data_IF_091938527726
#
_entry.id   IF_091938527726
#
_cell.length_a   1.000
_cell.length_b   1.000
_cell.length_c   1.000
_cell.angle_alpha   90.00
_cell.angle_beta   90.00
_cell.angle_gamma   90.00
#
_symmetry.space_group_name_H-M   'P 1'
#
loop_
_entity.id
_entity.type
_entity.pdbx_description
1 polymer ?
#
# COMPACT_ATOMS: atom_id res chain seq x y z
N UNK A 1 15.41 15.21 24.34
CA UNK A 1 14.13 15.28 23.23
C UNK A 1 15.57 15.34 21.98
N UNK A 2 16.24 16.01 21.44
CA UNK A 2 17.04 15.74 19.70
C UNK A 2 17.85 14.67 19.69
N UNK A 3 18.27 14.07 21.01
CA UNK A 3 19.26 13.30 20.33
C UNK A 3 18.91 11.92 21.17
N UNK A 4 17.11 11.41 21.64
CA UNK A 4 16.42 11.02 21.72
C UNK A 4 15.62 10.10 19.99
N UNK A 5 15.51 10.67 19.62
CA UNK A 5 15.15 10.69 18.04
C UNK A 5 16.07 9.79 17.26
N UNK A 6 17.63 9.51 17.72
CA UNK A 6 18.46 8.80 16.58
C UNK A 6 18.39 7.33 17.25
N UNK A 7 17.92 7.12 18.40
CA UNK A 7 18.24 5.95 18.67
C UNK A 7 16.92 5.02 19.06
N UNK A 8 15.89 5.50 18.55
CA UNK A 8 14.66 4.61 18.25
C UNK A 8 15.05 3.25 17.60
N UNK A 9 15.00 2.26 18.25
CA UNK A 9 14.99 0.87 17.58
C UNK A 9 14.06 0.19 16.43
N UNK A 10 13.71 -0.68 15.43
CA UNK A 10 12.54 -1.15 15.07
C UNK A 10 11.79 -2.19 16.17
N UNK A 11 12.51 -2.52 17.20
CA UNK A 11 11.75 -3.55 18.18
C UNK A 11 10.84 -2.29 18.69
N UNK A 12 11.00 -1.25 18.96
CA UNK A 12 10.22 -0.04 19.77
C UNK A 12 8.82 -0.01 19.36
N UNK A 13 7.53 -0.68 20.05
CA UNK A 13 5.85 -0.59 19.57
C UNK A 13 5.13 1.10 20.16
N UNK A 14 4.45 1.30 19.67
CA UNK A 14 3.46 2.69 20.78
C UNK A 14 2.53 1.56 20.83
N UNK A 15 1.05 2.36 20.90
CA UNK A 15 -0.40 1.58 20.80
C UNK A 15 -0.80 0.94 19.95
N UNK A 16 -0.35 1.24 18.48
CA UNK A 16 -0.96 0.34 17.80
C UNK A 16 -0.02 -0.81 17.49
N UNK A 17 1.01 -1.67 18.11
CA UNK A 17 1.89 -2.34 18.56
C UNK A 17 2.51 -2.60 17.34
N UNK A 18 2.62 -1.59 16.33
CA UNK A 18 3.21 -2.02 15.20
C UNK A 18 5.03 -1.87 15.61
N UNK A 19 5.82 -2.59 14.96
CA UNK A 19 7.24 -2.44 15.05
C UNK A 19 7.47 -1.75 13.68
N UNK A 20 8.94 -1.10 14.14
CA UNK A 20 9.07 -0.34 12.60
C UNK A 20 8.63 1.48 13.10
N UNK A 21 7.10 1.06 13.16
CA UNK A 21 6.71 2.67 13.20
C UNK A 21 7.11 4.00 13.69
N UNK A 22 7.72 3.65 14.78
CA UNK A 22 8.36 4.72 15.75
C UNK A 22 9.60 5.21 15.32
N UNK A 23 10.21 3.78 14.80
CA UNK A 23 11.40 4.41 14.28
C UNK A 23 11.44 5.29 12.67
N UNK A 24 10.20 4.66 12.00
CA UNK A 24 10.32 5.61 10.21
C UNK A 24 9.81 6.76 10.92
N UNK A 25 8.93 7.48 12.13
CA UNK A 25 8.25 8.66 12.64
C UNK A 25 9.49 9.28 12.77
N UNK A 26 10.31 8.75 13.78
CA UNK A 26 11.78 9.22 14.52
C UNK A 26 12.44 10.09 13.19
N UNK A 27 12.95 8.98 12.30
CA UNK A 27 14.06 9.20 11.46
C UNK A 27 13.47 9.90 9.88
N UNK A 28 11.82 9.99 9.76
CA UNK A 28 11.60 11.39 9.09
C UNK A 28 11.52 12.71 9.62
N UNK A 29 11.52 12.88 10.66
CA UNK A 29 11.35 13.77 11.57
C UNK A 29 13.07 14.14 11.78
N UNK A 30 14.02 13.36 11.81
CA UNK A 30 15.29 13.66 11.80
C UNK A 30 15.98 14.41 10.59
N UNK A 31 15.67 13.52 9.32
CA UNK A 31 16.01 14.03 8.56
C UNK A 31 15.82 15.18 7.91
N UNK A 32 14.48 15.69 8.44
CA UNK A 32 14.06 17.06 7.69
C UNK A 32 14.82 18.11 8.25
N UNK A 33 15.37 17.56 9.86
CA UNK A 33 16.05 19.11 10.47
C UNK A 33 17.67 18.64 9.53
N UNK A 34 18.13 17.97 8.89
CA UNK A 34 19.58 17.62 8.10
C UNK A 34 20.07 16.90 9.43
N UNK A 35 19.46 16.21 10.25
CA UNK A 35 20.38 15.32 11.44
C UNK A 35 20.56 13.81 11.03
N UNK A 36 20.17 13.97 10.31
CA UNK A 36 19.75 12.03 9.31
C UNK A 36 20.73 11.94 8.62
N UNK A 37 21.58 10.40 8.36
CA UNK A 37 22.24 10.04 7.40
C UNK A 37 21.29 9.07 6.07
N UNK A 38 21.78 9.06 4.69
CA UNK A 38 21.24 8.62 3.96
C UNK A 38 20.79 7.24 4.30
N UNK A 39 19.51 6.96 3.94
CA UNK A 39 19.11 5.70 3.77
C UNK A 39 19.36 4.57 3.34
N UNK A 40 20.08 3.56 4.48
CA UNK A 40 20.60 2.08 3.98
C UNK A 40 19.14 1.17 3.68
N UNK A 41 19.84 0.67 2.17
CA UNK A 41 19.06 0.08 1.44
C UNK A 41 18.06 -1.29 2.35
N UNK A 42 18.43 -1.38 3.63
CA UNK A 42 17.58 -2.28 4.54
C UNK A 42 16.44 -1.59 5.05
N UNK A 43 16.96 -0.17 5.55
CA UNK A 43 16.07 0.64 6.25
C UNK A 43 14.96 1.41 5.18
N UNK A 44 15.52 1.43 3.92
CA UNK A 44 14.47 1.85 2.56
C UNK A 44 13.83 0.66 2.40
N UNK A 45 13.99 -0.80 2.17
CA UNK A 45 13.14 -1.87 2.92
C UNK A 45 12.04 -2.02 3.50
N UNK A 46 12.47 -1.73 4.68
CA UNK A 46 11.37 -1.85 5.74
C UNK A 46 10.66 -0.42 5.94
N UNK A 47 11.01 0.55 5.45
CA UNK A 47 10.40 1.47 5.44
C UNK A 47 8.62 1.36 4.25
N UNK A 48 9.05 1.16 3.19
CA UNK A 48 8.58 0.45 1.97
C UNK A 48 7.45 -0.71 2.58
N UNK A 49 8.24 -1.58 3.45
CA UNK A 49 7.50 -2.88 3.83
C UNK A 49 6.26 -2.14 5.13
N UNK A 50 6.68 -1.50 5.78
CA UNK A 50 5.64 -0.50 6.67
C UNK A 50 4.75 0.10 6.22
N UNK A 51 4.83 0.93 4.99
CA UNK A 51 3.90 1.67 4.08
C UNK A 51 2.87 0.89 3.68
N UNK A 52 3.46 0.16 2.52
CA UNK A 52 2.45 -0.88 2.12
C UNK A 52 1.31 -1.46 3.24
N UNK A 53 2.34 -1.48 4.01
CA UNK A 53 1.13 -3.22 5.09
C UNK A 53 0.59 -2.21 5.94
N UNK A 54 0.76 -1.44 5.70
CA UNK A 54 -0.43 -0.24 6.96
C UNK A 54 -1.03 0.23 5.53
N UNK A 55 -1.27 0.10 4.39
CA UNK A 55 -1.96 1.02 3.27
C UNK A 55 -1.67 2.21 3.71
N UNK A 56 -0.34 3.20 3.58
CA UNK A 56 0.14 4.16 3.94
C UNK A 56 0.63 5.00 2.50
N UNK A 57 -0.44 5.64 1.69
CA UNK A 57 0.44 6.39 0.29
C UNK A 57 1.25 6.98 1.12
N UNK A 58 2.53 6.62 0.10
CA UNK A 58 4.00 7.42 0.58
C UNK A 58 3.93 8.96 0.30
N UNK A 59 3.46 9.48 -0.85
CA UNK A 59 3.09 11.21 -0.70
C UNK A 59 2.98 11.88 0.34
N UNK A 60 1.34 11.02 0.81
CA UNK A 60 0.29 11.11 1.45
C UNK A 60 1.02 11.57 3.15
N UNK A 61 2.08 10.50 3.35
CA UNK A 61 2.79 10.02 4.62
C UNK A 61 3.94 11.44 4.93
N UNK A 62 4.88 11.18 3.64
CA UNK A 62 5.77 12.38 3.79
C UNK A 62 5.47 13.62 3.76
N UNK A 63 4.08 14.29 2.90
CA UNK A 63 3.48 15.55 3.60
C UNK A 63 2.62 15.92 4.94
N UNK A 64 2.33 14.79 5.42
CA UNK A 64 1.91 14.73 6.63
C UNK A 64 2.80 15.19 8.15
N UNK A 65 4.03 14.10 7.83
CA UNK A 65 5.31 14.30 8.80
C UNK A 65 5.82 15.34 8.47
N UNK A 66 6.07 16.03 7.25
CA UNK A 66 6.89 16.83 6.65
C UNK A 66 6.20 18.21 6.89
N UNK A 67 4.91 18.77 7.30
CA UNK A 67 3.86 20.01 7.63
C UNK A 67 3.96 20.30 8.81
N UNK A 68 3.31 19.22 9.40
CA UNK A 68 2.99 18.96 10.91
C UNK A 68 3.40 18.62 11.61
N UNK A 69 4.62 17.66 12.03
CA UNK A 69 5.29 17.63 12.74
C UNK A 69 4.56 16.97 13.79
N UNK A 70 3.73 16.47 13.51
CA UNK A 70 3.30 15.12 14.82
C UNK A 70 3.93 14.63 15.66
N UNK A 71 3.83 14.79 16.96
CA UNK A 71 4.52 14.14 18.37
C UNK A 71 3.88 12.24 17.45
N UNK A 72 4.62 11.42 18.10
CA UNK A 72 4.54 10.20 17.71
C UNK A 72 3.44 9.83 17.83
N UNK A 73 2.22 9.84 19.09
CA UNK A 73 0.85 9.28 19.31
C UNK A 73 -0.12 10.44 18.38
N UNK A 74 0.40 11.31 17.86
CA UNK A 74 -0.77 11.76 17.01
C UNK A 74 -0.82 11.07 15.65
N UNK A 75 0.91 10.83 15.14
CA UNK A 75 1.65 10.13 14.04
C UNK A 75 0.59 8.68 13.99
N UNK A 76 0.46 7.86 15.44
CA UNK A 76 -0.51 6.73 15.41
C UNK A 76 -2.10 6.95 14.99
N UNK A 77 -2.33 7.98 16.15
CA UNK A 77 -3.92 8.48 15.32
C UNK A 77 -4.23 8.40 14.33
N UNK A 78 -3.16 8.90 13.60
CA UNK A 78 -3.48 9.44 11.60
C UNK A 78 -3.61 8.14 11.27
N UNK A 79 -2.25 7.47 11.74
CA UNK A 79 -2.55 6.45 10.98
C UNK A 79 -3.47 5.40 11.17
N UNK A 80 -4.35 5.65 12.11
CA UNK A 80 -4.97 4.52 12.70
C UNK A 80 -6.59 5.34 12.25
N UNK A 81 -6.64 6.82 11.58
CA UNK A 81 -7.66 7.26 10.86
C UNK A 81 -7.85 7.14 9.51
N UNK A 82 -6.44 6.69 8.94
CA UNK A 82 -6.28 6.50 7.64
C UNK A 82 -6.52 4.89 6.88
N UNK A 83 -7.20 3.83 8.07
CA UNK A 83 -6.96 2.52 8.06
C UNK A 83 -9.03 2.67 8.19
N UNK A 84 -9.36 3.66 8.99
CA UNK A 84 -11.07 3.61 8.77
C UNK A 84 -10.65 3.22 10.26
N UNK A 85 -9.96 3.57 11.18
CA UNK A 85 -10.34 3.43 12.87
C UNK A 85 -9.97 1.74 13.11
N UNK A 86 -9.64 0.96 12.03
CA UNK A 86 -9.26 -0.39 12.41
C UNK A 86 -7.86 -1.05 12.12
N UNK A 87 -6.93 -1.72 12.72
CA UNK A 87 -6.27 -2.47 12.09
C UNK A 87 -6.18 -3.45 12.51
N UNK A 88 -6.28 -4.70 11.34
CA UNK A 88 -6.38 -6.27 11.69
C UNK A 88 -5.22 -6.61 12.44
N UNK A 89 -5.17 -7.18 13.19
CA UNK A 89 -4.39 -8.11 14.30
C UNK A 89 -3.41 -8.79 13.32
N UNK A 90 -4.27 -9.54 11.93
CA UNK A 90 -3.18 -10.54 11.04
C UNK A 90 -2.25 -9.27 10.62
N UNK A 91 -2.92 -8.15 10.48
CA UNK A 91 -1.51 -7.29 9.43
C UNK A 91 -0.72 -6.94 10.39
N UNK A 92 -1.14 -6.83 11.57
CA UNK A 92 0.38 -6.23 12.72
C UNK A 92 1.08 -7.39 12.87
N UNK A 93 0.90 -8.70 13.38
CA UNK A 93 1.45 -10.23 13.62
C UNK A 93 2.10 -10.23 12.41
N UNK A 94 2.08 -10.19 11.17
CA UNK A 94 2.24 -10.16 9.92
C UNK A 94 3.49 -9.19 10.27
N UNK A 95 3.38 -8.20 10.54
CA UNK A 95 4.38 -6.79 9.73
C UNK A 95 5.37 -6.83 10.90
N UNK A 96 5.48 -7.25 12.20
CA UNK A 96 6.05 -7.66 12.99
C UNK A 96 6.89 -9.18 13.10
N UNK A 97 6.14 -9.74 12.24
CA UNK A 97 7.52 -10.75 12.28
C UNK A 97 8.36 -11.26 11.00
N UNK A 98 8.15 -9.47 10.03
CA UNK A 98 8.93 -9.14 9.11
C UNK A 98 9.66 -8.78 9.85
N UNK A 99 9.78 -7.69 11.02
CA UNK A 99 10.70 -6.72 10.83
C UNK A 99 11.42 -7.54 12.34
N UNK A 100 11.05 -8.62 12.94
CA UNK A 100 11.81 -9.00 14.22
C UNK A 100 12.66 -10.47 13.37
N UNK A 101 12.36 -10.74 11.62
CA UNK A 101 13.04 -11.67 11.25
C UNK A 101 12.55 -12.85 11.69
N UNK A 102 11.49 -13.07 12.34
CA UNK A 102 10.53 -14.50 12.90
C UNK A 102 9.62 -15.54 12.16
N UNK A 103 9.20 -16.15 12.65
CA UNK A 103 8.66 -17.07 11.54
C UNK A 103 7.20 -16.31 11.62
N UNK A 104 5.69 -16.47 10.82
CA UNK A 104 4.77 -16.20 11.02
C UNK A 104 4.03 -16.84 12.04
N UNK A 105 3.54 -16.45 12.95
CA UNK A 105 2.18 -17.00 13.57
C UNK A 105 1.46 -17.51 12.82
N UNK A 106 0.90 -18.77 13.88
CA UNK A 106 -0.32 -19.78 13.31
C UNK A 106 -1.42 -19.23 12.66
N UNK A 107 -1.83 -18.03 13.20
CA UNK A 107 -3.23 -17.04 12.04
C UNK A 107 -2.28 -16.70 10.81
N UNK A 108 -1.59 -16.23 10.66
CA UNK A 108 -0.97 -15.44 9.18
C UNK A 108 -0.87 -17.18 8.57
N UNK A 109 -0.02 -17.83 9.22
CA UNK A 109 0.13 -19.54 8.12
C UNK A 109 -1.54 -19.50 7.65
N UNK A 110 -2.08 -19.64 8.84
CA UNK A 110 -3.63 -20.22 8.60
C UNK A 110 -4.16 -19.35 7.36
N UNK A 111 -3.90 -18.10 7.53
CA UNK A 111 -4.41 -16.88 6.00
C UNK A 111 -3.49 -17.06 4.84
N UNK A 112 -2.23 -17.70 4.74
CA UNK A 112 -1.11 -17.87 4.13
C UNK A 112 -2.05 -19.19 3.16
N UNK A 113 -2.17 -20.11 3.87
CA UNK A 113 -2.55 -21.74 3.01
C UNK A 113 -3.71 -21.31 2.57
N UNK A 114 -5.01 -20.63 3.15
CA UNK A 114 -5.98 -20.71 2.76
C UNK A 114 -6.04 -19.63 1.18
N UNK A 115 -5.34 -18.62 0.65
CA UNK A 115 -5.11 -18.04 -0.01
C UNK A 115 -4.40 -19.44 -1.17
N UNK A 116 -3.46 -20.19 -0.83
CA UNK A 116 -2.56 -20.75 -1.29
C UNK A 116 -3.52 -21.42 -2.10
N UNK A 117 -4.72 -22.44 -1.43
CA UNK A 117 -5.45 -23.28 -1.81
C UNK A 117 -6.66 -22.80 -2.09
N UNK A 118 -6.46 -21.60 -2.69
CA UNK A 118 -7.13 -20.92 -3.44
C UNK A 118 -7.08 -21.18 -5.22
N UNK A 119 -8.27 -21.49 -5.92
CA UNK A 119 -7.92 -21.54 -7.52
C UNK A 119 -7.26 -20.34 -8.09
N UNK A 120 -6.16 -21.95 -9.05
CA UNK A 120 -5.37 -20.59 -9.26
C UNK A 120 -5.87 -19.45 -10.83
N UNK A 121 -5.24 -17.89 -10.70
CA UNK A 121 -6.19 -17.02 -11.48
C UNK A 121 -4.92 -16.87 -12.76
N UNK A 122 -4.45 -16.49 -13.07
CA UNK A 122 -3.66 -16.70 -13.96
C UNK A 122 -2.90 -18.02 -14.44
N UNK A 123 -3.05 -18.88 -15.51
CA UNK A 123 -2.32 -20.16 -16.41
C UNK A 123 -1.10 -20.25 -16.62
N UNK A 124 -0.74 -21.37 -17.07
CA UNK A 124 0.65 -21.47 -17.77
C UNK A 124 1.10 -20.44 -18.24
N UNK A 125 0.35 -20.54 -19.56
CA UNK A 125 0.72 -19.39 -20.68
C UNK A 125 0.69 -17.50 -19.99
N UNK A 126 0.21 -17.14 -18.89
CA UNK A 126 -0.26 -15.85 -18.57
C UNK A 126 1.32 -15.73 -17.81
N UNK A 127 1.96 -16.89 -17.07
CA UNK A 127 2.68 -16.65 -16.43
C UNK A 127 4.45 -16.61 -17.53
N UNK A 128 4.42 -17.58 -18.15
CA UNK A 128 5.11 -17.35 -19.68
C UNK A 128 5.09 -15.78 -20.25
N UNK A 129 3.77 -15.02 -20.48
CA UNK A 129 3.60 -13.90 -20.95
C UNK A 129 4.01 -12.93 -20.28
N UNK A 130 3.89 -12.91 -18.72
CA UNK A 130 4.49 -12.12 -17.81
C UNK A 130 5.96 -12.16 -17.45
N UNK A 131 6.59 -13.41 -17.60
CA UNK A 131 8.18 -13.52 -17.92
C UNK A 131 8.57 -12.86 -19.02
N UNK A 132 8.36 -13.09 -20.26
CA UNK A 132 8.42 -12.30 -21.73
C UNK A 132 8.58 -10.90 -21.61
N UNK A 133 7.53 -10.37 -20.86
CA UNK A 133 6.30 -8.90 -21.72
C UNK A 133 6.58 -8.09 -20.88
N UNK A 134 7.21 -9.03 -19.05
CA UNK A 134 6.48 -7.90 -17.47
C UNK A 134 5.50 -7.62 -17.68
N UNK A 135 4.52 -7.53 -17.98
CA UNK A 135 2.91 -7.69 -17.78
C UNK A 135 2.28 -8.45 -18.33
N UNK A 136 1.12 -8.51 -17.21
CA UNK A 136 0.02 -9.75 -17.73
C UNK A 136 -1.77 -9.07 -17.56
N UNK A 137 -2.50 -9.59 -18.10
CA UNK A 137 -4.19 -8.99 -18.12
C UNK A 137 -4.92 -10.13 -17.01
N UNK A 138 -5.30 -10.00 -16.26
CA UNK A 138 -6.31 -10.01 -15.23
C UNK A 138 -7.47 -9.99 -15.59
N UNK A 139 -8.35 -10.54 -16.55
CA UNK A 139 -9.72 -10.51 -16.59
C UNK A 139 -10.90 -10.49 -15.15
N UNK A 140 -11.89 -9.57 -14.85
CA UNK A 140 -12.51 -10.10 -13.65
C UNK A 140 -12.13 -9.73 -12.67
N UNK A 141 -11.11 -9.20 -12.24
CA UNK A 141 -10.39 -9.47 -10.91
C UNK A 141 -11.05 -8.85 -10.26
N UNK A 142 -12.00 -8.41 -9.89
CA UNK A 142 -13.17 -7.91 -9.07
C UNK A 142 -14.40 -7.95 -9.82
N UNK A 143 -15.79 -7.96 -8.93
CA UNK A 143 -16.57 -8.05 -9.74
C UNK A 143 -17.46 -6.68 -10.50
N UNK A 144 -18.47 -6.66 -11.33
CA UNK A 144 -18.89 -5.65 -11.96
C UNK A 144 -19.30 -4.69 -10.93
N UNK A 145 -20.50 -4.87 -9.80
CA UNK A 145 -20.71 -4.40 -8.85
C UNK A 145 -19.77 -4.03 -8.07
N UNK A 146 -18.01 -4.04 -7.67
CA UNK A 146 -17.28 -3.45 -7.03
C UNK A 146 -16.55 -2.63 -7.79
N UNK A 147 -16.78 -3.02 -9.03
CA UNK A 147 -16.09 -1.84 -9.98
C UNK A 147 -16.82 -0.79 -10.24
N UNK A 148 -18.31 -0.96 -10.66
CA UNK A 148 -19.69 -0.28 -10.76
C UNK A 148 -19.29 1.12 -8.81
N UNK A 149 -19.38 0.34 -8.21
CA UNK A 149 -19.07 1.26 -6.77
C UNK A 149 -18.05 1.61 -6.63
N UNK A 150 -16.91 1.68 -7.58
CA UNK A 150 -15.71 2.34 -7.36
C UNK A 150 -15.51 3.01 -8.30
N UNK A 151 -16.39 3.16 -9.18
CA UNK A 151 -16.27 4.48 -10.31
C UNK A 151 -17.51 5.61 -9.85
N UNK A 152 -19.01 4.87 -9.35
CA UNK A 152 -19.47 5.91 -8.68
C UNK A 152 -18.98 6.85 -7.40
N UNK A 153 -17.96 6.20 -6.70
CA UNK A 153 -17.37 6.62 -5.68
C UNK A 153 -16.72 7.75 -6.30
N UNK A 154 -15.50 7.44 -7.25
CA UNK A 154 -14.57 8.45 -7.99
C UNK A 154 -15.65 9.51 -8.33
N UNK A 155 -16.90 9.60 -8.96
CA UNK A 155 -17.09 10.30 -9.78
C UNK A 155 -17.73 11.35 -8.78
N UNK A 156 -18.47 11.01 -7.54
CA UNK A 156 -18.70 11.52 -5.81
C UNK A 156 -17.53 12.41 -5.36
N UNK A 157 -16.44 11.77 -5.42
CA UNK A 157 -15.42 12.27 -4.73
C UNK A 157 -15.12 13.25 -5.56
N UNK A 158 -14.36 13.82 -6.74
CA UNK A 158 -14.44 14.41 -8.05
C UNK A 158 -15.58 15.54 -7.78
N UNK A 159 -16.58 15.24 -7.74
CA UNK A 159 -17.99 16.43 -8.00
C UNK A 159 -18.47 16.54 -9.43
N UNK A 160 -18.13 15.12 -10.28
CA UNK A 160 -18.53 15.25 -11.41
C UNK A 160 -19.42 14.05 -12.22
N UNK A 161 -19.76 14.58 -13.18
CA UNK A 161 -20.83 13.45 -13.97
C UNK A 161 -21.10 12.79 -15.01
N UNK A 162 -20.63 11.57 -15.09
CA UNK A 162 -20.06 10.53 -16.25
C UNK A 162 -21.81 11.28 -17.63
N UNK A 163 -22.54 11.52 -17.56
CA UNK A 163 -23.68 11.97 -18.20
C UNK A 163 -22.96 13.87 -18.75
N UNK A 164 -22.87 14.58 -18.13
CA UNK A 164 -22.62 16.30 -18.35
C UNK A 164 -20.68 16.55 -18.73
N UNK A 165 -19.93 16.21 -19.73
CA UNK A 165 -18.64 16.02 -19.76
C UNK A 165 -18.13 17.40 -19.68
N UNK A 166 -18.95 18.66 -19.58
CA UNK A 166 -18.88 19.77 -19.07
C UNK A 166 -17.90 19.84 -16.99
N UNK A 167 -18.91 18.83 -16.13
CA UNK A 167 -18.55 19.02 -15.41
C UNK A 167 -17.33 18.65 -15.06
N UNK A 168 -16.76 17.89 -15.95
CA UNK A 168 -14.89 16.93 -16.20
C UNK A 168 -14.02 18.26 -16.25
N UNK A 169 -14.39 19.11 -16.11
CA UNK A 169 -13.42 20.48 -16.56
C UNK A 169 -13.05 21.50 -15.51
N UNK A 170 -14.43 21.50 -14.71
CA UNK A 170 -14.67 22.59 -13.85
C UNK A 170 -13.72 22.64 -12.74
N UNK A 171 -13.40 21.81 -12.07
CA UNK A 171 -12.39 21.34 -10.72
C UNK A 171 -10.71 21.04 -11.53
N UNK A 172 -9.77 20.96 -10.81
CA UNK A 172 -8.66 20.24 -10.82
C UNK A 172 -8.51 18.49 -9.96
N UNK A 173 -8.20 17.82 -11.06
CA UNK A 173 -8.86 16.63 -10.25
C UNK A 173 -7.67 16.11 -9.16
N UNK A 174 -6.69 16.63 -8.77
CA UNK A 174 -5.55 16.66 -7.59
C UNK A 174 -4.24 17.08 -8.13
N UNK A 175 -3.07 16.68 -7.74
CA UNK A 175 -1.82 17.10 -8.24
C UNK A 175 -1.20 16.40 -9.51
N UNK A 176 -1.92 17.27 -10.34
CA UNK A 176 -2.17 16.58 -12.05
C UNK A 176 -3.14 15.62 -12.49
N UNK A 177 -2.72 14.22 -12.78
CA UNK A 177 -3.75 13.04 -13.26
C UNK A 177 -3.77 12.41 -11.92
N UNK A 178 -3.48 12.64 -10.99
CA UNK A 178 -3.24 11.52 -9.89
C UNK A 178 -4.32 12.00 -8.44
N UNK A 179 -5.22 11.28 -8.17
CA UNK A 179 -6.42 12.21 -7.17
C UNK A 179 -5.81 11.28 -6.22
N UNK A 180 -6.02 12.15 -4.93
CA UNK A 180 -6.14 11.68 -3.52
C UNK A 180 -7.37 11.21 -2.77
N UNK A 181 -7.25 9.50 -3.97
CA UNK A 181 -7.84 8.66 -3.22
C UNK A 181 -7.46 7.69 -2.90
N UNK A 182 -6.69 7.71 -2.17
CA UNK A 182 -6.27 6.06 -1.69
C UNK A 182 -6.87 4.71 -0.45
N UNK A 183 -7.54 5.84 0.26
CA UNK A 183 -8.14 5.63 1.45
C UNK A 183 -9.62 5.00 1.46
N UNK A 184 -10.56 5.13 0.03
CA UNK A 184 -11.75 5.00 -0.30
C UNK A 184 -12.35 3.38 -0.13
N UNK A 185 -13.08 3.39 1.05
CA UNK A 185 -13.16 1.98 0.98
C UNK A 185 -13.60 0.83 -0.23
N UNK A 186 -13.93 1.11 -1.10
CA UNK A 186 -14.55 0.75 -2.17
C UNK A 186 -12.79 0.17 -2.95
N UNK A 187 -11.91 1.21 -3.14
CA UNK A 187 -10.51 0.56 -3.51
C UNK A 187 -9.88 -0.29 -2.56
N UNK A 188 -9.85 0.01 -0.90
CA UNK A 188 -9.83 -1.18 -0.25
C UNK A 188 -10.40 -2.48 -0.51
N UNK A 189 -11.53 -2.86 -0.56
CA UNK A 189 -12.22 -3.73 -1.22
C UNK A 189 -11.47 -4.45 -2.33
N UNK A 190 -10.93 -3.58 -3.59
CA UNK A 190 -10.40 -3.85 -4.53
C UNK A 190 -9.75 -4.56 -4.43
N UNK A 191 -8.31 -4.10 -3.53
CA UNK A 191 -7.24 -4.48 -3.43
C UNK A 191 -6.91 -5.43 -2.64
N UNK A 192 -8.09 -6.05 -1.26
CA UNK A 192 -8.38 -7.14 -0.33
C UNK A 192 -9.03 -8.31 -1.70
N UNK A 193 -9.25 -7.97 -2.96
CA UNK A 193 -9.70 -9.15 -3.89
C UNK A 193 -9.06 -10.54 -3.90
N UNK A 194 -9.65 -11.57 -3.13
CA UNK A 194 -8.97 -12.58 -3.10
C UNK A 194 -8.02 -12.99 -4.58
N UNK A 195 -9.01 -12.82 -5.39
CA UNK A 195 -8.58 -13.39 -7.00
C UNK A 195 -7.36 -12.31 -7.27
N UNK A 196 -7.42 -11.21 -7.41
CA UNK A 196 -5.92 -10.01 -7.12
C UNK A 196 -4.65 -10.67 -6.10
N UNK A 197 -5.41 -10.94 -4.71
CA UNK A 197 -4.36 -11.49 -3.66
C UNK A 197 -3.37 -12.72 -3.92
N UNK A 198 -4.39 -13.23 -4.91
CA UNK A 198 -3.78 -14.73 -5.80
C UNK A 198 -2.89 -14.65 -6.87
N UNK A 199 -3.34 -13.51 -8.09
CA UNK A 199 -2.87 -13.32 -8.99
C UNK A 199 -1.27 -12.94 -8.12
N UNK A 200 -1.46 -12.25 -7.45
CA UNK A 200 0.03 -11.56 -7.09
C UNK A 200 0.94 -12.67 -6.25
N UNK A 201 0.07 -13.74 -5.58
CA UNK A 201 0.97 -15.17 -5.24
C UNK A 201 1.44 -15.58 -6.02
N UNK A 202 0.96 -16.13 -7.25
CA UNK A 202 1.64 -16.64 -8.59
C UNK A 202 2.61 -16.06 -9.30
N UNK A 203 2.40 -14.95 -9.48
CA UNK A 203 3.14 -13.87 -10.23
C UNK A 203 4.56 -13.73 -9.27
N UNK A 204 4.48 -13.52 -7.53
CA UNK A 204 5.92 -13.64 -6.89
C UNK A 204 6.17 -14.59 -6.13
N UNK A 205 5.30 -16.13 -6.36
CA UNK A 205 5.88 -16.73 -5.87
C UNK A 205 5.87 -17.02 -4.50
N UNK A 206 4.98 -16.55 -3.71
CA UNK A 206 4.94 -16.09 -2.37
C UNK A 206 3.70 -15.63 -1.89
N UNK A 207 2.59 -16.46 -1.28
CA UNK A 207 1.55 -15.90 -0.85
C UNK A 207 1.65 -14.28 0.26
N UNK A 208 2.89 -13.81 0.81
CA UNK A 208 2.96 -12.76 1.20
C UNK A 208 2.87 -11.50 0.49
N UNK A 209 3.03 -11.41 -0.89
CA UNK A 209 3.05 -9.77 -1.78
C UNK A 209 1.64 -9.41 -1.94
N UNK A 210 1.18 -9.01 -1.96
CA UNK A 210 0.13 -7.89 -2.41
C UNK A 210 0.37 -7.01 -2.72
N UNK A 211 -0.68 -6.06 -4.03
CA UNK A 211 -0.75 -4.97 -4.70
C UNK A 211 -0.89 -3.70 -3.55
N UNK A 212 0.38 -2.66 -4.13
CA UNK A 212 0.72 -1.52 -2.94
C UNK A 212 -0.34 -0.59 -3.39
N UNK A 213 -0.62 0.68 -1.73
CA UNK A 213 -1.65 1.61 -2.11
C UNK A 213 -1.11 2.44 -3.23
N UNK A 214 -2.41 2.63 -4.47
CA UNK A 214 -2.23 2.83 -5.77
C UNK A 214 -3.34 4.02 -5.76
N UNK A 215 -3.43 5.27 -6.03
CA UNK A 215 -3.97 6.04 -6.00
C UNK A 215 -4.62 5.51 -7.78
N UNK A 216 -5.85 5.65 -7.90
CA UNK A 216 -6.58 5.77 -8.82
C UNK A 216 -5.90 7.00 -10.24
N UNK A 217 -5.33 6.01 -11.37
CA UNK A 217 -5.13 7.59 -12.23
C UNK A 217 -6.40 7.89 -13.17
N UNK A 218 -6.48 8.92 -13.27
CA UNK A 218 -7.16 9.38 -14.08
C UNK A 218 -6.71 9.31 -15.77
N UNK A 219 -6.52 8.48 -16.13
CA UNK A 219 -5.64 8.34 -17.31
C UNK A 219 -6.79 8.15 -18.41
N UNK A 220 -6.79 9.35 -19.40
CA UNK A 220 -7.59 9.40 -20.54
C UNK A 220 -6.97 7.92 -21.70
N UNK A 221 -7.53 7.42 -22.12
CA UNK A 221 -7.75 6.21 -22.78
C UNK A 221 -6.73 6.69 -23.93
N UNK A 222 -5.65 6.98 -23.54
CA UNK A 222 -4.07 6.62 -24.63
C UNK A 222 -3.16 5.65 -24.14
N UNK A 223 -2.90 4.59 -25.11
CA UNK A 223 -2.00 3.72 -24.90
C UNK A 223 -0.91 3.49 -23.62
N UNK A 224 -1.29 2.61 -23.06
CA UNK A 224 -0.26 1.75 -22.26
C UNK A 224 1.50 2.03 -22.38
N UNK A 225 2.23 3.14 -22.23
CA UNK A 225 3.17 3.16 -21.69
C UNK A 225 3.83 2.89 -20.54
N UNK A 226 3.98 1.84 -19.91
CA UNK A 226 4.76 1.56 -18.43
C UNK A 226 5.54 0.22 -18.72
N UNK A 227 6.70 0.20 -18.98
CA UNK A 227 7.66 -0.88 -18.83
C UNK A 227 8.56 -0.18 -18.19
N UNK A 228 8.48 -0.41 -16.16
CA UNK A 228 9.98 -1.01 -15.93
C UNK A 228 9.94 -0.95 -14.82
N UNK A 229 10.51 -1.79 -14.02
CA UNK A 229 10.67 -2.35 -13.02
C UNK A 229 9.95 -2.91 -11.39
N UNK A 230 9.30 -4.24 -11.50
CA UNK A 230 9.16 -4.76 -10.22
C UNK A 230 9.28 -6.78 -9.81
N UNK A 231 10.09 -6.36 -9.69
CA UNK A 231 11.24 -7.19 -8.83
C UNK A 231 12.18 -6.68 -7.57
N UNK A 232 11.38 -7.31 -6.66
CA UNK A 232 11.51 -6.69 -5.54
C UNK A 232 10.76 -7.60 -4.24
N UNK A 233 10.17 -8.10 -4.04
CA UNK A 233 9.40 -9.37 -2.85
C UNK A 233 10.08 -10.52 -2.68
N UNK A 234 11.25 -10.30 -2.67
CA UNK A 234 12.56 -11.45 -1.66
C UNK A 234 12.89 -11.47 -0.59
N UNK A 235 11.97 -11.70 0.07
CA UNK A 235 12.58 -11.67 1.49
C UNK A 235 13.29 -13.23 1.88
N UNK A 236 14.73 -12.90 1.09
CA UNK A 236 16.04 -13.67 1.09
C UNK A 236 16.98 -12.57 1.41
#
# INVERSE_FOLDING_TARGET
MKSELMHVSSAETGQLGVQHLKRFWAQSLARREGIGSALTEQEWRFDNLLLNGLDLALQETKRYLMHIQPTFTEFEQWVLAKNGGDLAPLRIERLNSVFANQPYGENVLAHLRELEAYDDVLSADDLQFWEENGYVIVREAISREQAQATEDAVWEALDMRPDTPASWYEKPIGQGIMMDFYHHPTLRANRESRRIRKAFAQLWGTPTCGPPPTAPASTRPKRPLIATRARRCTGT
#
